data_IF_507048358971
#
_entry.id   IF_507048358971
#
_cell.length_a   1.000
_cell.length_b   1.000
_cell.length_c   1.000
_cell.angle_alpha   90.00
_cell.angle_beta   90.00
_cell.angle_gamma   90.00
#
_symmetry.space_group_name_H-M   'P 1'
#
loop_
_entity.id
_entity.type
_entity.pdbx_description
1 polymer ?
#
# COMPACT_ATOMS: atom_id res chain seq x y z
N UNK A 1 33.20 8.59 -0.69
CA UNK A 1 31.96 7.61 -0.13
C UNK A 1 30.64 7.70 -0.43
N UNK A 2 30.58 6.68 -0.91
CA UNK A 2 29.11 7.10 -1.39
C UNK A 2 28.62 6.19 -0.57
N UNK A 3 27.32 7.34 0.24
CA UNK A 3 26.30 6.70 1.28
C UNK A 3 25.04 5.59 0.89
N UNK A 4 25.64 4.76 1.25
CA UNK A 4 24.59 3.58 1.42
C UNK A 4 23.67 3.98 2.04
N UNK A 5 22.51 4.71 1.76
CA UNK A 5 21.13 4.55 2.51
C UNK A 5 20.86 3.60 2.62
N UNK A 6 20.63 3.21 3.99
CA UNK A 6 20.41 1.88 5.09
C UNK A 6 19.24 1.48 3.78
N UNK A 7 18.75 0.53 3.62
CA UNK A 7 17.44 -0.23 2.97
C UNK A 7 16.20 0.52 4.63
N UNK A 8 15.02 0.62 3.96
CA UNK A 8 13.76 1.24 4.74
C UNK A 8 13.54 0.28 5.92
N UNK A 9 13.38 -0.97 5.70
CA UNK A 9 13.86 -2.10 6.86
C UNK A 9 14.31 -1.93 7.96
N UNK A 10 15.98 -1.61 7.49
CA UNK A 10 16.88 -1.47 8.23
C UNK A 10 17.00 -0.23 9.70
N UNK A 11 16.00 1.11 8.62
CA UNK A 11 16.13 2.15 9.96
C UNK A 11 14.74 1.61 10.42
N UNK A 12 13.66 1.09 9.96
CA UNK A 12 12.45 0.41 10.83
C UNK A 12 12.65 -0.21 12.06
N UNK A 13 14.18 -1.16 11.99
CA UNK A 13 14.58 -1.89 13.08
C UNK A 13 15.56 -0.95 13.77
N UNK A 14 16.18 -0.12 13.57
CA UNK A 14 16.68 0.81 14.36
C UNK A 14 15.58 1.82 14.85
N UNK A 15 14.44 2.22 14.74
CA UNK A 15 13.51 2.60 15.39
C UNK A 15 12.87 1.72 16.70
N UNK A 16 12.53 0.12 16.65
CA UNK A 16 12.26 -0.72 17.18
C UNK A 16 13.37 -0.64 18.34
N UNK A 17 14.20 -0.60 17.93
CA UNK A 17 15.47 -0.65 18.82
C UNK A 17 15.53 0.26 20.04
N UNK A 18 15.42 1.56 19.41
CA UNK A 18 15.67 2.90 20.45
C UNK A 18 14.30 2.89 21.22
N UNK A 19 12.89 2.35 20.71
CA UNK A 19 11.68 2.31 21.23
C UNK A 19 11.86 1.42 21.87
N UNK A 20 12.63 0.25 22.49
CA UNK A 20 12.68 -0.92 23.48
C UNK A 20 13.50 -0.53 24.26
N UNK A 21 14.20 0.42 24.22
CA UNK A 21 15.75 1.28 25.09
C UNK A 21 14.65 2.55 25.82
N UNK A 22 13.22 2.39 25.87
CA UNK A 22 12.58 3.46 26.08
C UNK A 22 12.43 5.08 25.77
N UNK A 23 13.65 5.37 24.57
CA UNK A 23 13.51 6.95 24.30
C UNK A 23 12.34 7.22 23.87
N UNK A 24 12.27 8.18 23.32
CA UNK A 24 10.99 9.03 22.64
C UNK A 24 11.39 9.45 21.23
N UNK A 25 10.70 9.13 20.56
CA UNK A 25 10.76 9.65 18.52
C UNK A 25 11.95 10.56 18.31
N UNK A 26 11.78 11.74 19.20
CA UNK A 26 12.76 12.77 18.51
C UNK A 26 14.05 12.91 18.96
N UNK A 27 14.79 11.78 20.14
CA UNK A 27 15.91 11.44 20.66
C UNK A 27 16.04 10.14 20.02
N UNK A 28 15.31 9.09 19.18
CA UNK A 28 15.79 8.13 18.72
C UNK A 28 15.96 8.74 17.47
N UNK A 29 15.20 9.48 16.85
CA UNK A 29 15.01 10.55 15.13
C UNK A 29 17.07 10.92 15.39
N UNK A 30 17.38 11.44 16.43
CA UNK A 30 18.77 12.27 16.51
C UNK A 30 19.64 11.19 16.61
N UNK A 31 19.61 10.18 17.55
CA UNK A 31 20.31 8.68 17.71
C UNK A 31 20.55 8.00 16.04
N UNK A 32 19.78 7.90 15.74
CA UNK A 32 19.45 7.10 14.36
C UNK A 32 20.32 8.18 13.25
N UNK A 33 20.02 9.73 12.96
CA UNK A 33 20.42 10.15 12.19
C UNK A 33 21.94 10.87 12.24
N UNK A 34 22.39 10.99 13.77
CA UNK A 34 23.70 10.78 14.17
C UNK A 34 24.91 9.60 13.41
N UNK A 35 24.36 8.25 13.01
CA UNK A 35 24.60 7.50 12.69
C UNK A 35 24.69 7.05 11.05
N UNK A 36 23.70 7.73 10.57
CA UNK A 36 23.07 7.62 9.35
C UNK A 36 22.18 8.98 8.97
N UNK A 37 23.10 9.66 8.59
CA UNK A 37 22.76 11.33 7.65
C UNK A 37 21.62 11.37 7.06
N UNK A 38 20.56 11.84 7.46
CA UNK A 38 19.33 12.50 6.47
C UNK A 38 18.00 11.27 6.42
N UNK A 39 18.86 9.73 6.76
CA UNK A 39 17.94 8.45 7.16
C UNK A 39 16.29 8.52 7.58
N UNK A 40 15.66 9.23 8.60
CA UNK A 40 14.57 9.84 9.24
C UNK A 40 14.68 10.90 9.40
N UNK A 41 13.26 10.89 9.13
CA UNK A 41 12.12 12.36 9.27
C UNK A 41 11.88 12.03 10.74
N UNK A 42 11.66 13.19 11.54
CA UNK A 42 11.15 12.56 13.10
C UNK A 42 9.07 12.00 12.58
N UNK A 43 8.44 12.81 11.70
CA UNK A 43 7.40 12.35 11.09
C UNK A 43 7.29 11.28 11.01
N UNK A 44 8.36 10.72 10.29
CA UNK A 44 7.95 8.99 9.71
C UNK A 44 8.55 8.08 11.56
N UNK A 45 9.34 8.40 12.25
CA UNK A 45 9.38 8.00 13.59
C UNK A 45 8.77 8.17 14.65
N UNK A 46 7.59 9.32 14.58
CA UNK A 46 6.79 9.54 15.71
C UNK A 46 5.58 8.46 15.44
N UNK A 47 4.94 8.14 13.91
CA UNK A 47 3.82 7.34 13.03
C UNK A 47 4.16 5.87 13.38
N UNK A 48 5.63 5.63 13.27
CA UNK A 48 6.34 4.17 13.93
C UNK A 48 6.41 3.99 15.56
N UNK A 49 6.38 5.16 16.05
CA UNK A 49 6.60 4.74 17.78
C UNK A 49 4.72 4.85 18.03
N UNK A 50 3.99 4.98 17.36
CA UNK A 50 2.17 4.87 17.55
C UNK A 50 2.14 3.58 17.37
N UNK A 51 2.75 3.03 16.02
CA UNK A 51 2.71 1.42 15.58
C UNK A 51 3.09 0.59 16.76
N UNK A 52 3.84 0.98 17.20
CA UNK A 52 4.92 0.20 18.43
C UNK A 52 4.34 0.06 20.26
N UNK A 53 3.54 1.55 20.16
CA UNK A 53 2.42 1.78 21.32
C UNK A 53 1.10 0.87 21.21
N UNK A 54 0.86 0.83 20.08
CA UNK A 54 -0.21 -0.14 19.79
C UNK A 54 -0.19 -1.85 19.64
N UNK A 55 1.28 -2.17 20.44
CA UNK A 55 1.62 -3.51 20.66
C UNK A 55 2.57 -3.79 19.06
N UNK A 56 2.32 -3.40 17.68
CA UNK A 56 2.23 -3.93 16.76
C UNK A 56 3.80 -3.77 15.75
N UNK A 57 4.43 -4.63 16.19
CA UNK A 57 5.91 -4.75 15.70
C UNK A 57 6.08 -5.26 14.36
N UNK A 58 5.27 -5.01 13.42
CA UNK A 58 5.68 -5.99 12.16
C UNK A 58 6.20 -4.44 11.50
N UNK A 59 7.70 -5.01 10.99
CA UNK A 59 8.29 -4.10 10.03
C UNK A 59 8.24 -4.00 8.96
N UNK A 60 7.34 -5.02 7.89
CA UNK A 60 7.04 -4.82 6.68
C UNK A 60 6.15 -3.69 6.10
N UNK A 61 6.27 -3.09 5.33
CA UNK A 61 5.52 -2.47 4.61
C UNK A 61 3.91 -3.48 4.50
N UNK A 62 3.03 -2.51 5.28
CA UNK A 62 1.64 -3.02 5.03
C UNK A 62 1.35 -2.94 3.39
N UNK A 63 0.84 -4.20 2.47
CA UNK A 63 0.50 -4.08 1.40
C UNK A 63 -0.68 -2.68 1.19
N UNK A 64 -0.25 -1.81 0.98
CA UNK A 64 -1.12 -0.96 0.70
C UNK A 64 -2.05 -1.53 0.01
N UNK A 65 -3.08 -2.13 0.69
CA UNK A 65 -4.78 -1.96 0.49
C UNK A 65 -4.76 -0.62 -1.20
N UNK A 66 -4.92 -0.48 -1.63
CA UNK A 66 -5.45 0.60 -2.93
C UNK A 66 -6.36 0.92 -2.61
N UNK A 67 -7.83 2.48 -2.82
CA UNK A 67 -8.36 2.58 -3.20
C UNK A 67 -9.77 0.74 -3.56
N UNK A 68 -10.03 0.70 -2.66
CA UNK A 68 -11.32 -0.13 -2.69
C UNK A 68 -11.83 -0.24 -3.85
N UNK A 69 -12.09 -0.50 -4.71
CA UNK A 69 -12.63 -0.64 -6.03
C UNK A 69 -14.08 -0.75 -6.04
N UNK A 70 -14.90 0.06 -5.83
CA UNK A 70 -16.34 -0.25 -5.94
C UNK A 70 -17.42 -0.87 -6.87
N UNK A 71 -16.92 -1.97 -7.32
CA UNK A 71 -16.98 -2.77 -8.44
C UNK A 71 -16.45 -3.97 -8.08
N UNK A 72 -18.03 -4.83 -7.38
CA UNK A 72 -17.43 -6.42 -7.29
C UNK A 72 -17.53 -7.14 -8.53
N UNK A 73 -16.10 -7.80 -8.56
CA UNK A 73 -15.97 -8.91 -9.80
C UNK A 73 -16.69 -9.62 -9.82
N UNK A 74 -17.60 -10.10 -8.65
CA UNK A 74 -18.57 -11.26 -9.24
C UNK A 74 -19.62 -11.04 -9.86
N UNK A 75 -20.29 -9.46 -9.64
CA UNK A 75 -21.34 -9.18 -10.39
C UNK A 75 -20.52 -8.33 -11.37
N UNK A 76 -19.40 -8.29 -12.21
CA UNK A 76 -19.29 -7.98 -13.62
C UNK A 76 -19.25 -9.06 -13.97
N UNK A 77 -18.68 -10.55 -13.40
CA UNK A 77 -18.54 -11.64 -13.67
C UNK A 77 -19.90 -12.33 -14.74
N UNK A 78 -21.21 -12.22 -13.11
CA UNK A 78 -22.09 -12.50 -13.91
C UNK A 78 -23.13 -11.79 -15.11
N UNK A 79 -22.76 -10.46 -14.99
CA UNK A 79 -23.29 -9.69 -16.30
C UNK A 79 -22.39 -10.20 -17.62
N UNK A 80 -20.91 -10.46 -17.70
CA UNK A 80 -20.23 -11.16 -18.83
C UNK A 80 -20.74 -12.29 -19.38
N UNK A 81 -21.52 -13.34 -18.04
CA UNK A 81 -21.66 -14.60 -18.60
C UNK A 81 -23.01 -14.67 -18.77
N UNK A 82 -24.18 -14.11 -18.62
CA UNK A 82 -25.18 -13.42 -19.38
C UNK A 82 -25.00 -12.92 -20.43
N UNK A 83 -24.50 -12.49 -20.93
CA UNK A 83 -24.41 -11.81 -22.45
C UNK A 83 -22.55 -11.60 -22.52
N UNK A 84 -21.78 -12.33 -23.11
CA UNK A 84 -20.42 -12.44 -23.62
C UNK A 84 -20.08 -11.22 -24.90
N UNK A 85 -20.92 -11.06 -25.11
CA UNK A 85 -20.79 -10.19 -26.57
C UNK A 85 -21.17 -8.49 -26.50
N UNK A 86 -21.32 -8.05 -24.80
CA UNK A 86 -21.41 -7.37 -24.51
C UNK A 86 -20.17 -6.38 -24.67
N UNK A 87 -20.48 -4.96 -25.26
CA UNK A 87 -18.92 -3.70 -25.01
C UNK A 87 -18.83 -3.94 -23.74
N UNK A 88 -17.39 -2.95 -23.83
CA UNK A 88 -16.72 -2.40 -22.60
C UNK A 88 -17.96 -0.99 -22.33
N UNK A 89 -18.57 -0.42 -23.03
CA UNK A 89 -19.22 0.34 -22.68
C UNK A 89 -20.53 0.32 -22.37
N UNK A 90 -21.12 -0.64 -23.18
CA UNK A 90 -22.55 -0.98 -22.63
C UNK A 90 -22.34 -1.49 -21.07
N UNK A 91 -21.51 -2.21 -20.68
CA UNK A 91 -21.19 -2.51 -19.09
C UNK A 91 -20.85 -1.29 -18.28
N UNK A 92 -20.18 -0.55 -18.64
CA UNK A 92 -20.24 0.85 -18.26
C UNK A 92 -21.04 1.14 -17.70
N UNK A 93 -22.06 1.75 -19.14
CA UNK A 93 -23.76 1.75 -19.22
C UNK A 93 -24.06 1.29 -17.73
N UNK A 94 -24.79 -0.35 -17.67
CA UNK A 94 -25.37 -1.29 -16.90
C UNK A 94 -25.15 -0.78 -15.93
N UNK A 95 -23.39 -0.72 -14.98
CA UNK A 95 -22.70 -1.46 -13.84
C UNK A 95 -22.85 0.65 -13.40
N UNK A 96 -23.21 1.39 -14.29
CA UNK A 96 -22.83 2.81 -13.67
C UNK A 96 -21.24 2.86 -13.21
N UNK A 97 -20.52 2.18 -14.22
CA UNK A 97 -18.76 2.46 -13.56
C UNK A 97 -18.16 3.43 -14.78
N UNK A 98 -17.11 3.88 -14.42
CA UNK A 98 -16.10 4.73 -15.06
C UNK A 98 -15.85 3.33 -16.50
N UNK A 99 -15.64 3.52 -17.62
CA UNK A 99 -14.87 2.39 -18.65
C UNK A 99 -13.86 1.64 -17.82
N UNK A 100 -12.71 3.17 -17.86
CA UNK A 100 -11.49 2.44 -17.42
C UNK A 100 -11.49 1.11 -15.87
N UNK A 101 -12.71 1.20 -14.68
CA UNK A 101 -12.90 0.74 -13.90
C UNK A 101 -12.92 -1.01 -14.56
N UNK A 102 -14.42 -1.00 -15.56
CA UNK A 102 -14.37 -1.85 -16.59
C UNK A 102 -13.61 -2.60 -16.80
N UNK A 103 -13.13 -1.85 -17.68
CA UNK A 103 -11.71 -2.68 -18.62
C UNK A 103 -10.44 -3.39 -17.16
N UNK A 104 -10.08 -2.60 -16.23
CA UNK A 104 -9.50 -2.71 -15.32
C UNK A 104 -9.83 -4.32 -14.77
N UNK A 105 -10.87 -4.74 -14.12
CA UNK A 105 -11.90 -5.61 -13.18
C UNK A 105 -12.14 -6.49 -14.29
N UNK A 106 -12.24 -6.44 -15.85
CA UNK A 106 -12.05 -7.57 -17.27
C UNK A 106 -11.00 -8.04 -16.73
N UNK A 107 -9.93 -7.51 -16.76
CA UNK A 107 -8.64 -7.97 -16.91
C UNK A 107 -7.98 -8.60 -15.10
N UNK A 108 -8.81 -8.49 -14.43
CA UNK A 108 -8.83 -9.43 -12.82
C UNK A 108 -9.36 -10.52 -12.76
N UNK A 109 -10.41 -10.52 -13.80
CA UNK A 109 -11.42 -11.60 -13.78
C UNK A 109 -10.97 -12.49 -14.88
N UNK A 110 -9.79 -12.20 -16.08
CA UNK A 110 -9.31 -13.01 -16.70
C UNK A 110 -10.05 -13.05 -18.16
N UNK A 111 -11.43 -12.35 -18.40
CA UNK A 111 -11.50 -11.86 -19.70
C UNK A 111 -10.99 -10.77 -20.58
N UNK A 112 -10.22 -11.39 -21.61
CA UNK A 112 -9.65 -10.46 -22.82
C UNK A 112 -10.58 -10.55 -23.86
N UNK A 113 -10.91 -8.55 -24.38
CA UNK A 113 -11.92 -8.75 -25.82
C UNK A 113 -11.01 -9.90 -26.70
N UNK A 114 -12.06 -10.52 -27.66
CA UNK A 114 -11.32 -11.40 -29.00
C UNK A 114 -11.17 -10.17 -29.50
N UNK A 115 -10.42 -9.78 -30.52
CA UNK A 115 -9.82 -8.94 -31.39
C UNK A 115 -10.57 -9.66 -32.48
#
# INVERSE_FOLDING_TARGET
MASQIPEEVHIRHCMLFEFRKGNNATVATKNICDVYPNALDIRKCQRWFSKFKSGNFDLSDSYRSGRPSALDNDVLRAEVEANPCQTIEELSNSLNKPWSTIQEHLKQIGKVSRA
#
